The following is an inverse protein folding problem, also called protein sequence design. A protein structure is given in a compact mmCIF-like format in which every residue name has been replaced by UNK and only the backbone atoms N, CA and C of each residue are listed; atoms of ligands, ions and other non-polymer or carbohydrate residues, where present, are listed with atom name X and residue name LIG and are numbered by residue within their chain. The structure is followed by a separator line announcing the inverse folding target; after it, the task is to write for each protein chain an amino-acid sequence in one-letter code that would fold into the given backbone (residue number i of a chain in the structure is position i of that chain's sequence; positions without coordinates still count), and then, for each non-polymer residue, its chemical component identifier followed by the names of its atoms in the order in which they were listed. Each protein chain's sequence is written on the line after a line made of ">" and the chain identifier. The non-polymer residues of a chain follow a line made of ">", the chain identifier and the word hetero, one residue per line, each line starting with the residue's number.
data_IF_855080933193
#
_entry.id   IF_855080933193
#
_cell.length_a   1.000
_cell.length_b   1.000
_cell.length_c   1.000
_cell.angle_alpha   90.00
_cell.angle_beta   90.00
_cell.angle_gamma   90.00
#
_symmetry.space_group_name_H-M   'P 1'
#
loop_
_entity.id
_entity.type
_entity.pdbx_description
1 polymer ?
#
# COMPACT_ATOMS: atom_id res chain seq x y z
N UNK A 1 8.66 23.46 -19.54
CA UNK A 1 9.58 23.23 -20.95
C UNK A 1 10.35 22.50 -19.65
N UNK A 2 10.29 21.37 -19.26
CA UNK A 2 11.52 20.58 -18.57
C UNK A 2 12.47 20.81 -19.21
N UNK A 3 13.71 20.96 -18.39
CA UNK A 3 14.65 21.38 -19.25
C UNK A 3 15.22 20.19 -20.02
N UNK A 4 16.09 19.75 -21.18
CA UNK A 4 16.65 18.60 -21.94
C UNK A 4 17.50 18.14 -20.54
N UNK A 5 18.16 18.77 -20.16
CA UNK A 5 19.14 18.58 -18.46
C UNK A 5 18.39 17.34 -17.66
N UNK A 6 17.35 18.13 -17.14
CA UNK A 6 16.31 16.93 -16.20
C UNK A 6 16.41 15.78 -16.42
N UNK A 7 15.68 15.41 -17.69
CA UNK A 7 15.39 14.46 -18.55
C UNK A 7 16.47 13.42 -18.81
N UNK A 8 17.65 14.23 -19.11
CA UNK A 8 18.96 13.01 -19.30
C UNK A 8 19.35 12.98 -18.17
N UNK A 9 19.10 13.72 -16.86
CA UNK A 9 19.82 13.23 -15.06
C UNK A 9 18.63 12.08 -15.08
N UNK A 10 17.77 12.21 -15.60
CA UNK A 10 16.20 10.98 -15.14
C UNK A 10 16.35 9.93 -15.37
N UNK A 11 16.82 10.04 -16.97
CA UNK A 11 17.49 8.62 -17.81
C UNK A 11 18.68 8.37 -16.80
N UNK A 12 19.66 9.16 -16.75
CA UNK A 12 20.79 8.34 -15.88
C UNK A 12 20.60 7.50 -15.24
N UNK A 13 19.72 8.28 -14.03
CA UNK A 13 19.68 7.39 -12.68
C UNK A 13 18.95 6.60 -12.62
N UNK A 14 17.81 6.59 -13.84
CA UNK A 14 16.93 5.30 -13.86
C UNK A 14 18.14 3.92 -14.54
N UNK A 15 19.06 4.39 -15.33
CA UNK A 15 20.15 3.81 -15.84
C UNK A 15 20.64 2.97 -14.93
N UNK A 16 21.21 3.77 -14.17
CA UNK A 16 21.90 2.94 -12.93
C UNK A 16 21.37 2.53 -11.78
N UNK A 17 19.93 2.77 -11.71
CA UNK A 17 19.11 2.30 -10.75
C UNK A 17 19.22 0.90 -11.37
N UNK A 18 18.82 0.14 -12.77
CA UNK A 18 18.95 -0.69 -13.15
C UNK A 18 20.20 -1.73 -13.51
N UNK A 19 20.81 -0.95 -13.21
CA UNK A 19 22.65 -1.76 -13.31
C UNK A 19 23.21 -2.02 -11.96
N UNK A 20 22.47 -1.78 -10.88
CA UNK A 20 22.60 -1.83 -9.51
C UNK A 20 21.61 -3.36 -8.87
N UNK A 21 20.13 -2.67 -9.69
CA UNK A 21 19.44 -3.94 -9.49
C UNK A 21 19.78 -5.51 -9.99
N UNK A 22 20.87 -5.58 -10.95
CA UNK A 22 21.11 -6.75 -11.91
C UNK A 22 22.17 -7.52 -11.39
N UNK A 23 23.01 -6.86 -10.57
CA UNK A 23 23.89 -7.42 -9.62
C UNK A 23 22.91 -7.71 -8.26
N UNK A 24 22.04 -7.75 -7.71
CA UNK A 24 21.59 -8.08 -6.49
C UNK A 24 21.27 -9.65 -6.65
N UNK A 25 21.03 -10.14 -5.35
CA UNK A 25 21.03 -11.82 -5.39
C UNK A 25 19.52 -11.83 -5.65
N UNK A 26 19.04 -13.34 -6.25
CA UNK A 26 17.53 -13.24 -7.20
C UNK A 26 17.11 -14.23 -6.11
N UNK A 27 16.13 -14.54 -6.20
CA UNK A 27 15.20 -15.52 -5.37
C UNK A 27 13.96 -15.95 -6.33
N UNK A 28 13.09 -16.96 -6.03
CA UNK A 28 12.13 -17.65 -6.52
C UNK A 28 10.94 -16.44 -6.64
N UNK A 29 10.27 -15.93 -7.55
CA UNK A 29 8.81 -15.26 -7.16
C UNK A 29 7.44 -15.87 -6.92
N UNK A 30 7.16 -16.87 -6.47
CA UNK A 30 6.20 -17.78 -6.21
C UNK A 30 5.54 -18.05 -8.17
N UNK A 31 6.00 -17.73 -8.80
CA UNK A 31 5.41 -18.39 -10.39
C UNK A 31 5.31 -16.79 -10.75
N UNK A 32 5.69 -15.61 -10.42
CA UNK A 32 5.13 -14.53 -10.78
C UNK A 32 5.98 -13.60 -11.77
N UNK A 33 5.58 -12.73 -12.41
CA UNK A 33 6.20 -11.98 -13.53
C UNK A 33 7.84 -12.15 -13.45
N UNK A 34 9.05 -11.91 -12.80
CA UNK A 34 10.45 -12.18 -12.33
C UNK A 34 10.73 -12.48 -11.21
N UNK A 35 12.04 -13.29 -11.13
CA UNK A 35 12.65 -13.33 -9.88
C UNK A 35 12.92 -11.99 -9.08
N UNK A 36 12.34 -12.29 -7.70
CA UNK A 36 13.05 -11.03 -6.78
C UNK A 36 14.47 -10.77 -6.91
N UNK A 37 14.08 -9.70 -6.41
CA UNK A 37 15.56 -9.46 -5.49
C UNK A 37 16.11 -8.63 -4.65
N UNK A 38 17.04 -9.22 -3.57
CA UNK A 38 16.79 -9.35 -2.28
C UNK A 38 18.04 -7.58 -2.29
N UNK A 39 17.38 -6.81 -1.72
CA UNK A 39 17.77 -5.38 -1.64
C UNK A 39 17.75 -4.69 0.20
N UNK A 40 18.56 -4.29 0.51
CA UNK A 40 18.91 -4.35 2.00
C UNK A 40 17.83 -5.05 3.23
N UNK A 41 18.06 -6.94 2.77
CA UNK A 41 17.74 -7.58 3.94
C UNK A 41 15.72 -8.15 3.63
N UNK A 42 15.54 -7.47 2.17
CA UNK A 42 14.42 -7.10 1.82
C UNK A 42 13.95 -7.44 0.36
N UNK A 43 13.19 -8.32 -0.36
CA UNK A 43 12.69 -8.93 -1.47
C UNK A 43 11.41 -8.11 -2.43
N UNK A 44 12.10 -7.66 -3.73
CA UNK A 44 11.22 -6.89 -4.79
C UNK A 44 11.45 -7.79 -5.48
N UNK A 45 10.29 -7.06 -6.68
CA UNK A 45 10.12 -7.57 -7.86
C UNK A 45 11.50 -6.15 -8.40
N UNK A 46 12.22 -6.04 -9.48
CA UNK A 46 13.08 -5.16 -9.84
C UNK A 46 12.56 -4.21 -10.55
N UNK A 47 10.82 -4.09 -11.25
CA UNK A 47 10.58 -2.78 -11.32
C UNK A 47 9.73 -2.00 -10.27
N UNK A 48 9.70 -2.88 -9.48
CA UNK A 48 9.32 -2.22 -7.50
C UNK A 48 10.16 -1.76 -6.55
N UNK A 49 11.21 -2.26 -7.16
CA UNK A 49 12.68 -1.82 -6.58
C UNK A 49 13.22 -0.62 -7.19
N UNK A 50 12.97 -0.30 -8.48
CA UNK A 50 13.52 0.71 -9.08
C UNK A 50 12.64 2.11 -8.57
N UNK A 51 11.21 1.79 -8.10
CA UNK A 51 10.37 2.88 -8.10
C UNK A 51 10.74 3.21 -6.53
N UNK A 52 10.81 2.20 -6.07
CA UNK A 52 11.53 2.61 -4.24
C UNK A 52 12.42 3.28 -4.74
N UNK A 53 13.67 3.15 -5.31
CA UNK A 53 14.91 3.94 -5.42
C UNK A 53 14.62 5.15 -5.81
N UNK A 54 13.50 5.55 -6.89
CA UNK A 54 13.43 6.47 -7.06
C UNK A 54 12.51 7.73 -6.14
N UNK A 55 11.64 6.67 -5.63
CA UNK A 55 10.78 7.85 -4.72
C UNK A 55 11.50 8.16 -3.18
N UNK A 56 12.86 7.54 -3.34
CA UNK A 56 13.64 7.41 -1.72
C UNK A 56 14.81 9.12 -2.33
N UNK A 57 14.65 8.86 -3.54
CA UNK A 57 15.60 10.08 -3.84
C UNK A 57 14.66 11.27 -4.10
N UNK A 58 13.41 11.18 -4.83
CA UNK A 58 12.82 12.48 -5.22
C UNK A 58 11.24 12.64 -5.02
N UNK A 59 10.81 12.02 -3.93
CA UNK A 59 9.79 12.01 -3.39
C UNK A 59 9.68 13.15 -2.03
N UNK A 60 8.53 14.09 -2.76
CA UNK A 60 8.79 14.96 -1.58
C UNK A 60 7.13 15.21 -1.12
N UNK A 61 6.80 14.27 0.44
CA UNK A 61 6.06 14.17 1.22
C UNK A 61 5.43 15.68 1.76
N UNK A 62 4.52 16.31 1.99
CA UNK A 62 3.60 16.98 2.57
C UNK A 62 3.62 16.92 3.90
N UNK A 63 2.99 17.78 4.93
CA UNK A 63 3.07 17.71 6.38
C UNK A 63 1.10 16.83 6.39
N UNK A 64 0.79 17.46 5.63
CA UNK A 64 -0.73 17.32 5.45
C UNK A 64 -1.08 15.81 4.91
N UNK A 65 0.01 15.01 4.05
CA UNK A 65 -0.38 13.67 3.64
C UNK A 65 -0.10 12.53 4.47
N UNK A 66 -1.05 11.38 4.31
CA UNK A 66 -1.52 10.66 4.96
C UNK A 66 -0.86 9.40 4.18
N UNK A 67 -0.09 8.25 4.78
CA UNK A 67 0.94 7.31 4.23
C UNK A 67 0.17 6.08 4.66
N UNK A 68 -0.69 5.47 3.71
CA UNK A 68 -0.89 3.98 4.12
C UNK A 68 -0.53 3.26 3.68
N UNK A 69 0.09 2.47 4.70
CA UNK A 69 1.83 1.62 4.52
C UNK A 69 0.86 -0.04 5.12
N UNK A 70 1.62 -1.16 4.62
CA UNK A 70 1.37 -2.30 4.63
C UNK A 70 2.17 -3.30 3.84
N UNK A 71 2.03 -4.54 4.05
CA UNK A 71 2.50 -5.78 3.60
C UNK A 71 2.05 -5.99 2.81
N UNK A 72 2.12 -6.30 1.80
CA UNK A 72 1.14 -6.99 0.54
C UNK A 72 0.13 -7.88 0.92
N UNK A 73 -1.72 -7.94 0.93
CA UNK A 73 -2.19 -9.16 1.48
C UNK A 73 -3.14 -8.51 2.46
N UNK A 74 -2.60 -7.84 3.40
CA UNK A 74 -2.56 -7.53 4.70
C UNK A 74 -4.27 -6.52 4.53
N UNK A 75 -4.56 -6.40 3.69
CA UNK A 75 -6.14 -5.28 3.80
C UNK A 75 -5.59 -4.22 3.22
N UNK A 76 -4.95 -3.81 2.21
CA UNK A 76 -4.49 -2.76 1.27
C UNK A 76 -5.55 -2.03 0.79
N UNK A 77 -6.14 -2.76 -0.16
CA UNK A 77 -7.19 -2.16 -0.67
C UNK A 77 -8.41 -2.00 0.35
N UNK A 78 -8.76 -2.37 0.93
CA UNK A 78 -9.73 -2.29 2.05
C UNK A 78 -9.69 -0.92 2.59
N UNK A 79 -8.38 -0.84 3.51
CA UNK A 79 -7.98 0.51 3.64
C UNK A 79 -8.08 2.16 2.87
N UNK A 80 -7.64 1.52 1.95
CA UNK A 80 -7.63 2.72 0.98
C UNK A 80 -8.99 2.89 0.79
N UNK A 81 -10.23 1.70 0.42
CA UNK A 81 -11.35 2.41 0.57
C UNK A 81 -11.70 2.93 1.46
N UNK A 82 -11.55 2.76 2.73
CA UNK A 82 -12.51 3.31 3.92
C UNK A 82 -11.45 4.60 4.38
N UNK A 83 -10.78 4.83 3.92
CA UNK A 83 -9.94 6.55 4.03
C UNK A 83 -10.00 7.23 3.18
N UNK A 84 -9.97 6.90 1.89
CA UNK A 84 -10.84 7.55 0.73
C UNK A 84 -12.15 7.93 0.85
N UNK A 85 -12.94 6.73 0.99
CA UNK A 85 -14.15 7.65 1.23
C UNK A 85 -14.47 8.58 2.70
N UNK A 86 -13.89 8.41 3.78
CA UNK A 86 -13.96 9.35 4.50
C UNK A 86 -13.42 10.36 4.68
N UNK A 87 -12.54 10.61 3.68
CA UNK A 87 -11.21 11.86 3.51
C UNK A 87 -12.91 12.52 2.66
N UNK A 88 -12.92 12.07 1.43
CA UNK A 88 -13.96 12.86 0.22
C UNK A 88 -15.51 12.59 0.61
N UNK A 89 -15.98 12.25 1.90
CA UNK A 89 -17.82 12.03 2.36
C UNK A 89 -18.17 13.73 2.10
N UNK A 90 -17.55 14.26 2.26
CA UNK A 90 -18.26 15.37 2.05
C UNK A 90 -18.21 16.59 0.55
N UNK A 91 -17.02 15.62 -0.38
CA UNK A 91 -17.21 16.25 -1.65
C UNK A 91 -17.88 14.85 -3.03
N UNK A 92 -18.56 14.02 -2.71
CA UNK A 92 -19.28 12.56 -3.07
C UNK A 92 -20.21 11.74 -2.08
N UNK A 93 -21.50 12.17 -2.87
CA UNK A 93 -22.46 11.23 -2.32
C UNK A 93 -22.21 9.78 -2.46
N UNK A 94 -22.87 8.54 -1.54
CA UNK A 94 -23.28 7.14 -1.79
C UNK A 94 -22.96 7.03 -3.41
N UNK A 95 -23.75 7.38 -4.42
CA UNK A 95 -24.15 6.94 -5.71
C UNK A 95 -23.04 7.87 -6.79
N UNK A 96 -22.26 9.04 -6.23
CA UNK A 96 -21.23 9.32 -7.64
C UNK A 96 -19.70 8.85 -6.34
N UNK A 97 -19.13 8.29 -5.85
CA UNK A 97 -18.14 7.83 -5.46
C UNK A 97 -17.07 7.26 -6.60
N UNK A 98 -16.22 7.68 -6.73
CA UNK A 98 -15.00 7.07 -7.23
C UNK A 98 -14.89 5.86 -7.52
N UNK A 99 -15.06 5.58 -6.44
CA UNK A 99 -14.93 4.02 -5.65
C UNK A 99 -15.97 2.79 -6.41
N UNK A 100 -16.97 3.48 -6.83
CA UNK A 100 -18.00 3.02 -7.91
C UNK A 100 -17.76 2.75 -9.51
N UNK A 101 -16.01 3.13 -9.53
CA UNK A 101 -16.01 3.05 -11.10
C UNK A 101 -14.64 3.29 -11.59
N UNK A 102 -13.96 2.66 -10.22
CA UNK A 102 -12.27 2.58 -10.26
C UNK A 102 -11.79 1.85 -8.90
N UNK A 103 -10.73 1.30 -9.19
CA UNK A 103 -10.37 0.15 -8.36
C UNK A 103 -9.60 1.14 -6.84
N UNK A 104 -9.83 0.59 -6.01
CA UNK A 104 -9.21 1.02 -4.32
C UNK A 104 -7.51 1.66 -4.56
N UNK A 105 -7.07 1.03 -5.83
CA UNK A 105 -5.60 1.47 -6.33
C UNK A 105 -5.55 2.54 -7.06
N UNK A 106 -6.45 2.51 -7.95
CA UNK A 106 -6.39 3.62 -8.92
C UNK A 106 -6.63 5.35 -8.11
N UNK A 107 -7.86 5.70 -7.06
CA UNK A 107 -8.01 6.90 -6.34
C UNK A 107 -7.31 6.99 -5.37
N UNK A 108 -6.07 5.98 -4.80
CA UNK A 108 -4.85 6.25 -3.68
C UNK A 108 -3.80 5.35 -4.24
N UNK A 109 -3.04 5.85 -4.91
CA UNK A 109 -1.95 5.10 -5.84
C UNK A 109 -0.69 4.76 -4.93
N UNK A 110 0.15 4.09 -5.05
CA UNK A 110 1.15 3.92 -4.47
C UNK A 110 2.54 3.97 -5.09
N UNK A 111 3.36 4.68 -3.65
CA UNK A 111 4.59 5.75 -4.41
C UNK A 111 5.75 4.96 -5.44
N UNK A 112 5.96 3.75 -5.21
CA UNK A 112 6.74 3.27 -5.60
C UNK A 112 6.24 2.34 -6.84
N UNK A 113 4.94 2.54 -7.80
CA UNK A 113 4.39 1.89 -8.75
C UNK A 113 4.48 3.45 -9.61
N UNK A 114 4.40 4.60 -9.14
CA UNK A 114 4.21 5.57 -10.63
C UNK A 114 5.30 6.56 -10.51
N UNK A 115 6.08 5.94 -11.03
CA UNK A 115 7.48 6.77 -10.82
C UNK A 115 7.48 8.20 -11.99
N UNK A 116 6.39 8.08 -12.78
CA UNK A 116 6.74 9.21 -13.75
C UNK A 116 5.03 10.48 -13.91
N UNK A 117 4.61 9.88 -12.43
CA UNK A 117 3.23 10.99 -12.51
C UNK A 117 2.77 11.38 -10.81
N UNK A 118 3.51 10.70 -10.17
CA UNK A 118 3.27 12.10 -8.47
C UNK A 118 3.10 13.64 -8.53
N UNK A 119 3.83 14.18 -9.46
CA UNK A 119 3.79 15.61 -9.65
C UNK A 119 2.53 16.12 -10.25
N UNK A 120 1.88 15.10 -10.73
CA UNK A 120 0.61 14.85 -12.16
C UNK A 120 -0.48 14.47 -11.06
N UNK A 121 -0.14 13.40 -10.12
CA UNK A 121 -1.78 12.76 -9.58
C UNK A 121 -2.28 13.46 -8.06
N UNK A 122 -1.38 14.61 -7.79
CA UNK A 122 -2.16 15.33 -6.56
C UNK A 122 -3.41 16.25 -7.02
N UNK A 123 -3.76 16.07 -8.48
CA UNK A 123 -4.66 16.94 -9.11
C UNK A 123 -6.31 16.93 -8.56
N UNK A 124 -6.55 15.75 -7.46
CA UNK A 124 -7.59 16.06 -6.53
C UNK A 124 -7.47 16.68 -5.30
N UNK A 125 -6.35 17.15 -4.52
CA UNK A 125 -6.38 17.42 -3.31
C UNK A 125 -6.16 16.80 -1.90
N UNK A 126 -6.52 15.38 -2.42
CA UNK A 126 -6.62 14.13 -1.60
C UNK A 126 -5.41 13.69 -0.93
N UNK A 127 -4.97 14.39 0.31
CA UNK A 127 -3.65 13.85 1.05
C UNK A 127 -3.34 12.25 1.55
N UNK A 128 -3.56 11.56 0.52
CA UNK A 128 -3.56 9.89 0.14
C UNK A 128 -2.58 9.29 -0.03
N UNK A 129 -2.12 8.41 0.47
CA UNK A 129 -0.97 7.65 -1.09
C UNK A 129 -0.55 6.31 -0.43
N UNK A 130 -0.27 5.19 -0.65
CA UNK A 130 0.38 4.01 0.27
C UNK A 130 1.68 3.52 -0.31
N UNK A 131 1.59 2.85 0.29
CA UNK A 131 3.28 2.23 -0.42
C UNK A 131 3.45 0.37 0.42
N UNK A 132 4.14 -0.07 0.16
CA UNK A 132 4.42 -1.63 0.40
C UNK A 132 5.77 -1.64 1.08
N UNK A 133 6.80 -0.26 1.60
CA UNK A 133 8.49 -0.72 1.67
C UNK A 133 7.62 -1.07 3.10
N UNK A 134 9.14 -1.43 3.19
CA UNK A 134 9.83 -1.45 5.05
C UNK A 134 10.03 -0.19 5.00
N UNK A 135 9.24 -0.05 6.85
CA UNK A 135 9.40 0.86 7.47
C UNK A 135 11.25 1.90 7.44
N UNK A 136 11.88 0.91 7.56
CA UNK A 136 13.44 1.07 7.33
C UNK A 136 14.03 1.86 5.48
N UNK A 137 12.95 1.53 4.54
CA UNK A 137 12.96 1.92 3.26
C UNK A 137 12.00 3.04 2.89
N UNK A 138 11.35 3.22 3.85
CA UNK A 138 10.70 4.85 3.28
C UNK A 138 11.73 5.82 3.40
N UNK A 139 11.32 6.55 2.02
CA UNK A 139 11.65 7.87 1.97
C UNK A 139 12.31 8.59 2.93
N UNK A 140 13.11 9.28 2.99
CA UNK A 140 13.77 10.12 3.94
C UNK A 140 13.00 11.18 4.54
N UNK A 141 12.16 12.14 3.74
CA UNK A 141 11.09 12.90 3.48
C UNK A 141 9.98 12.48 4.31
N UNK A 142 9.58 11.12 4.38
CA UNK A 142 8.37 10.42 5.43
C UNK A 142 9.08 11.10 6.43
N UNK A 143 9.88 10.27 6.80
CA UNK A 143 10.37 9.74 7.83
C UNK A 143 10.50 11.17 8.86
N UNK A 144 11.43 12.18 8.34
CA UNK A 144 11.38 13.18 9.21
C UNK A 144 10.37 14.56 8.81
N UNK A 145 9.67 14.20 8.42
CA UNK A 145 8.53 15.48 8.28
C UNK A 145 7.05 14.99 9.13
N UNK A 146 6.24 15.41 9.65
CA UNK A 146 4.90 15.76 10.17
C UNK A 146 3.82 14.83 9.30
N UNK A 147 4.21 14.01 8.59
CA UNK A 147 3.03 13.25 7.88
C UNK A 147 2.38 11.75 8.71
N UNK A 148 1.06 11.61 8.52
CA UNK A 148 1.17 10.42 9.22
C UNK A 148 1.16 8.95 8.73
N UNK A 149 1.22 8.05 9.17
CA UNK A 149 1.33 7.10 8.65
C UNK A 149 0.39 5.81 9.21
N UNK A 150 -0.63 4.83 8.60
CA UNK A 150 -1.53 4.48 8.94
C UNK A 150 -0.52 2.82 8.42
N UNK A 151 -0.38 2.09 9.49
CA UNK A 151 0.14 0.48 9.28
C UNK A 151 -0.90 -0.58 9.31
N UNK A 152 -0.87 -1.38 8.65
CA UNK A 152 -2.18 -2.21 8.70
C UNK A 152 -1.55 -3.86 8.81
N UNK A 153 -0.96 -4.65 9.53
CA UNK A 153 -0.89 -5.77 9.42
C UNK A 153 -2.18 -6.72 9.47
N UNK A 154 -2.19 -8.44 9.08
CA UNK A 154 -2.99 -9.31 9.42
C UNK A 154 -2.40 -10.63 10.18
N UNK A 155 -2.86 -11.56 10.52
CA UNK A 155 -1.86 -13.18 10.86
C UNK A 155 -1.26 -13.13 9.70
N UNK A 156 -0.26 -13.82 10.24
CA UNK A 156 1.28 -14.24 9.07
C UNK A 156 0.32 -15.58 8.01
N UNK A 157 -0.55 -16.65 8.69
CA UNK A 157 -1.08 -17.40 8.02
C UNK A 157 -1.92 -17.44 7.35
N UNK A 158 -2.79 -16.59 7.60
CA UNK A 158 -3.95 -15.53 6.19
C UNK A 158 -3.16 -15.02 4.96
N UNK A 159 -2.68 -13.75 5.55
CA UNK A 159 -1.73 -13.47 4.74
C UNK A 159 -0.90 -14.65 3.76
N UNK A 160 -0.31 -15.27 4.34
CA UNK A 160 0.58 -16.27 3.48
C UNK A 160 -0.38 -16.60 2.04
N UNK A 161 -2.07 -17.07 2.92
CA UNK A 161 -2.95 -17.95 1.82
C UNK A 161 -3.63 -17.06 0.86
N UNK A 162 -3.41 -15.62 1.58
CA UNK A 162 -3.76 -14.80 0.12
C UNK A 162 -3.11 -14.52 -0.49
N UNK A 163 -1.78 -14.29 -0.12
CA UNK A 163 -0.71 -14.40 -1.19
C UNK A 163 -0.68 -15.61 -2.03
N UNK A 164 -0.70 -16.37 -1.56
CA UNK A 164 -0.29 -17.73 -2.92
C UNK A 164 -1.53 -17.89 -3.19
N UNK A 165 -3.10 -17.65 -3.02
CA UNK A 165 -4.25 -17.82 -3.82
C UNK A 165 -3.57 -16.20 -5.05
N UNK A 166 -3.22 -14.98 -5.02
CA UNK A 166 -2.86 -13.95 -5.75
C UNK A 166 -2.21 -14.13 -6.75
N UNK A 167 -0.92 -14.89 -6.09
CA UNK A 167 -0.13 -15.52 -6.87
C UNK A 167 -0.73 -16.68 -8.27
N UNK A 168 -0.96 -17.71 -7.55
CA UNK A 168 -1.66 -18.50 -8.35
C UNK A 168 -3.39 -17.81 -9.68
N UNK A 169 -3.83 -17.15 -9.01
CA UNK A 169 -4.42 -16.31 -9.78
C UNK A 169 -3.88 -15.77 -11.11
N UNK A 170 -2.80 -15.06 -10.60
CA UNK A 170 -2.07 -14.39 -11.36
C UNK A 170 -1.43 -15.18 -12.88
N UNK A 171 -0.59 -16.51 -12.29
CA UNK A 171 -0.06 -17.45 -13.03
C UNK A 171 -0.54 -17.80 -14.09
N UNK A 172 -2.25 -18.08 -13.38
CA UNK A 172 -3.32 -18.67 -14.21
C UNK A 172 -3.78 -17.55 -15.25
N UNK A 173 -3.65 -16.49 -15.56
CA UNK A 173 -4.12 -15.45 -16.34
C UNK A 173 -3.08 -15.12 -17.08
N UNK A 174 -1.68 -15.37 -16.73
CA UNK A 174 -0.34 -15.84 -17.50
C UNK A 174 -0.64 -17.14 -18.27
N UNK A 175 -1.57 -18.17 -18.26
CA UNK A 175 -1.51 -19.14 -18.82
C UNK A 175 -0.05 -20.27 -17.95
N UNK A 176 0.52 -19.74 -17.13
CA UNK A 176 1.71 -20.45 -16.35
C UNK A 176 1.00 -21.43 -15.52
N UNK A 177 1.34 -22.56 -15.11
CA UNK A 177 1.82 -23.14 -13.74
C UNK A 177 2.24 -22.51 -12.39
N UNK A 178 1.04 -22.74 -11.44
CA UNK A 178 0.92 -21.77 -9.90
C UNK A 178 2.45 -23.09 -9.54
N UNK A 179 3.05 -22.45 -8.54
CA UNK A 179 3.65 -22.91 -7.67
C UNK A 179 3.32 -23.60 -6.87
N UNK A 180 3.65 -24.79 -6.13
CA UNK A 180 2.99 -25.59 -5.44
C UNK A 180 2.71 -25.13 -3.71
N UNK A 181 1.85 -24.88 -3.06
CA UNK A 181 1.96 -24.56 -1.79
C UNK A 181 2.20 -24.98 -1.11
N UNK A 182 3.21 -26.25 -0.92
CA UNK A 182 4.49 -26.32 0.12
C UNK A 182 5.77 -25.58 -0.24
N UNK A 183 6.06 -25.47 -1.68
CA UNK A 183 7.11 -24.51 -1.81
C UNK A 183 7.02 -23.36 -1.59
N UNK A 184 5.63 -22.67 -2.17
CA UNK A 184 5.43 -21.17 -1.68
C UNK A 184 5.35 -21.32 0.09
N UNK A 185 5.07 -22.19 0.69
CA UNK A 185 4.77 -21.86 1.91
C UNK A 185 6.32 -21.98 2.44
N UNK A 186 7.38 -22.86 2.06
CA UNK A 186 9.12 -22.94 2.55
C UNK A 186 9.24 -21.27 2.08
N UNK A 187 9.14 -20.65 0.70
CA UNK A 187 9.48 -19.64 0.54
C UNK A 187 9.31 -18.90 1.80
N UNK A 188 7.68 -18.85 1.86
CA UNK A 188 7.39 -17.47 3.13
C UNK A 188 7.92 -17.71 3.88
N UNK A 189 8.18 -18.74 4.49
CA UNK A 189 8.73 -19.21 6.08
C UNK A 189 9.81 -18.51 6.37
N UNK A 190 10.87 -18.90 5.00
CA UNK A 190 12.44 -18.46 4.97
C UNK A 190 12.43 -16.71 4.57
N UNK A 191 11.23 -16.18 4.57
CA UNK A 191 11.00 -14.56 4.04
C UNK A 191 11.10 -14.39 2.57
N UNK A 192 11.25 -15.55 1.70
CA UNK A 192 11.40 -14.91 0.27
C UNK A 192 9.89 -14.87 -0.07
N UNK A 193 9.45 -13.62 0.17
CA UNK A 193 8.36 -13.34 -0.66
C UNK A 193 8.22 -11.73 -0.96
N UNK A 194 7.15 -11.13 -1.73
CA UNK A 194 7.30 -9.91 -2.48
C UNK A 194 7.16 -8.86 -1.15
N UNK A 195 8.10 -7.98 -1.25
CA UNK A 195 8.48 -6.89 -0.01
C UNK A 195 8.83 -8.03 1.21
N UNK A 196 8.71 -9.23 1.48
CA UNK A 196 9.51 -9.98 2.73
C UNK A 196 10.95 -9.84 3.21
N UNK A 197 11.00 -10.26 4.13
CA UNK A 197 10.75 -10.80 5.37
C UNK A 197 9.21 -10.52 5.66
N UNK A 198 8.29 -11.30 5.80
CA UNK A 198 6.44 -10.84 6.67
C UNK A 198 7.34 -10.26 8.03
N UNK A 199 7.51 -10.54 8.69
CA UNK A 199 8.04 -10.52 10.30
C UNK A 199 9.02 -9.72 10.81
N UNK A 200 10.02 -9.25 9.44
CA UNK A 200 10.40 -7.87 9.37
C UNK A 200 9.83 -6.89 9.50
N UNK A 201 9.28 -7.06 8.42
CA UNK A 201 8.63 -6.25 7.67
C UNK A 201 7.17 -5.62 8.83
N UNK A 202 6.36 -6.22 9.56
CA UNK A 202 6.03 -5.81 10.97
C UNK A 202 6.47 -5.15 12.03
N UNK A 203 7.33 -6.08 12.42
CA UNK A 203 8.40 -5.34 13.69
C UNK A 203 8.82 -3.94 12.94
N UNK A 204 9.22 -3.93 11.77
CA UNK A 204 9.65 -2.86 11.51
C UNK A 204 8.73 -1.48 12.11
N UNK A 205 7.49 -1.84 11.34
CA UNK A 205 6.14 -0.96 11.62
C UNK A 205 5.50 -0.53 12.86
N UNK A 206 5.65 -2.15 13.87
CA UNK A 206 5.26 -2.19 14.80
C UNK A 206 6.25 -1.42 16.30
N UNK A 207 7.51 -1.40 16.10
CA UNK A 207 8.88 -0.44 17.03
C UNK A 207 8.88 0.65 16.60
N UNK A 208 8.27 0.73 15.16
CA UNK A 208 8.39 2.60 14.69
C UNK A 208 6.75 3.27 15.49
N UNK A 209 5.21 2.21 15.78
CA UNK A 209 4.74 2.62 16.73
C UNK A 209 4.79 2.83 17.71
N UNK A 210 5.39 2.38 18.61
CA UNK A 210 5.69 2.57 19.86
C UNK A 210 6.36 4.08 19.94
N UNK A 211 7.43 3.83 19.09
CA UNK A 211 8.81 5.02 19.59
C UNK A 211 8.12 6.72 18.97
N UNK A 212 6.91 6.41 17.66
CA UNK A 212 6.36 7.47 17.45
C UNK A 212 4.72 7.33 17.36
N UNK A 213 4.12 7.10 18.54
CA UNK A 213 2.45 7.03 18.61
C UNK A 213 2.10 7.85 17.56
N UNK A 214 1.82 9.22 17.66
CA UNK A 214 1.45 10.26 17.24
C UNK A 214 1.66 10.45 15.39
N UNK A 215 2.85 9.80 15.45
CA UNK A 215 3.13 9.48 13.53
C UNK A 215 2.11 8.43 13.36
N UNK A 216 2.46 7.65 14.32
CA UNK A 216 2.23 6.30 13.30
C UNK A 216 1.09 5.18 14.20
N UNK A 217 -0.47 5.35 13.10
CA UNK A 217 -0.99 4.29 13.74
C UNK A 217 -1.31 3.01 13.24
N UNK A 218 -0.98 2.04 14.68
CA UNK A 218 -0.82 0.51 14.15
C UNK A 218 -1.96 -0.20 14.18
N UNK A 219 -2.51 -0.99 13.20
CA UNK A 219 -3.75 -1.42 12.63
C UNK A 219 -3.48 -3.18 12.41
N UNK A 220 -4.70 -3.94 13.31
CA UNK A 220 -4.54 -5.33 12.82
C UNK A 220 -5.99 -5.09 12.09
N UNK A 221 -6.01 -6.53 10.91
CA UNK A 221 -6.96 -6.56 10.23
C UNK A 221 -7.85 -7.28 10.90
N UNK A 222 -7.69 -8.17 11.95
CA UNK A 222 -8.48 -8.77 12.43
C UNK A 222 -9.69 -8.07 13.22
N UNK A 223 -9.01 -7.20 14.27
CA UNK A 223 -9.53 -6.07 14.97
C UNK A 223 -10.64 -5.32 14.02
N UNK A 224 -10.14 -4.93 13.05
CA UNK A 224 -10.70 -3.93 11.94
C UNK A 224 -11.97 -4.88 11.39
N UNK A 225 -11.78 -6.10 11.28
CA UNK A 225 -12.79 -7.03 10.76
C UNK A 225 -13.74 -7.12 12.17
N UNK A 226 -13.58 -7.23 13.15
CA UNK A 226 -14.55 -7.39 14.18
C UNK A 226 -15.60 -6.19 14.63
N UNK A 227 -14.90 -4.75 14.62
CA UNK A 227 -15.54 -3.68 14.74
C UNK A 227 -15.38 -2.47 13.80
N UNK A 228 -15.66 -2.89 12.15
CA UNK A 228 -15.06 -1.87 11.15
C UNK A 228 -15.37 -0.37 11.76
N UNK A 229 -16.70 -0.47 12.19
CA UNK A 229 -17.10 1.27 12.12
C UNK A 229 -16.23 2.02 13.67
N UNK A 230 -16.49 0.82 14.82
CA UNK A 230 -15.24 1.34 15.71
C UNK A 230 -14.09 1.79 14.69
N UNK A 231 -13.13 0.87 14.77
CA UNK A 231 -12.43 1.27 13.82
C UNK A 231 -11.88 3.10 13.01
N UNK A 232 -12.96 2.74 12.12
CA UNK A 232 -13.03 3.57 10.72
C UNK A 232 -13.27 5.38 11.51
N UNK A 233 -14.02 5.12 12.58
CA UNK A 233 -14.17 6.05 13.55
C UNK A 233 -12.68 6.45 14.13
N UNK A 234 -12.17 5.86 14.98
CA UNK A 234 -10.74 5.95 15.20
C UNK A 234 -9.68 6.44 13.89
N UNK A 235 -9.95 5.72 12.89
CA UNK A 235 -8.92 6.04 12.02
C UNK A 235 -9.04 7.48 11.01
N UNK A 236 -10.90 8.08 11.01
CA UNK A 236 -11.30 9.13 10.84
C UNK A 236 -10.55 10.31 11.96
N UNK A 237 -10.76 9.85 13.33
CA UNK A 237 -10.07 10.95 14.36
C UNK A 237 -8.54 11.04 13.75
N UNK A 238 -7.86 10.30 13.47
CA UNK A 238 -6.55 10.14 13.26
C UNK A 238 -6.04 10.78 12.04
N UNK A 239 -7.00 10.95 11.01
CA UNK A 239 -6.39 11.22 9.68
C UNK A 239 -6.27 12.90 10.02
N UNK A 240 -7.44 13.39 11.07
CA UNK A 240 -7.83 14.78 11.71
C UNK A 240 -9.45 15.01 10.43
N UNK A 241 -9.75 14.28 10.15
CA UNK A 241 -11.55 14.03 9.62
C UNK A 241 -12.85 13.03 10.21
N UNK A 242 -12.57 13.81 11.68
CA UNK A 242 -13.69 13.22 12.57
C UNK A 242 -14.53 13.28 12.36
N UNK A 243 -15.70 12.28 12.56
CA UNK A 243 -16.73 12.34 12.64
C UNK A 243 -17.81 12.81 13.32
N UNK A 244 -18.65 13.98 12.94
CA UNK A 244 -19.42 14.93 13.71
C UNK A 244 -20.71 13.85 14.83
N UNK A 245 -21.02 14.69 16.14
CA UNK A 245 -22.39 14.21 16.19
C UNK A 245 -23.79 13.86 14.99
N UNK A 246 -24.28 14.93 14.22
CA UNK A 246 -24.53 14.79 13.22
C UNK A 246 -24.96 13.58 12.54
N UNK A 247 -23.41 13.38 11.78
CA UNK A 247 -22.77 12.64 10.92
C UNK A 247 -23.08 10.60 11.42
N UNK A 248 -22.86 10.86 12.76
CA UNK A 248 -23.47 9.67 13.26
C UNK A 248 -24.34 9.12 13.70
N UNK A 249 -25.25 10.28 13.69
CA UNK A 249 -26.47 10.17 14.15
C UNK A 249 -27.57 10.24 12.48
N UNK A 250 -26.65 10.38 11.81
CA UNK A 250 -26.93 10.30 10.01
C UNK A 250 -27.00 8.45 9.74
N UNK A 251 -25.80 7.52 10.48
CA UNK A 251 -25.18 6.61 10.10
C UNK A 251 -23.99 6.54 8.89
N UNK A 252 -23.50 8.03 9.02
CA UNK A 252 -22.81 7.83 7.83
C UNK A 252 -21.09 7.08 8.25
N UNK A 253 -20.81 6.59 9.18
CA UNK A 253 -19.80 5.62 9.74
C UNK A 253 -20.45 4.53 8.51
N UNK A 254 -21.37 3.92 9.22
CA UNK A 254 -22.13 2.61 9.20
C UNK A 254 -22.32 2.55 7.22
N UNK A 255 -22.43 3.69 6.78
CA UNK A 255 -22.77 3.20 5.26
C UNK A 255 -21.52 3.49 4.78
N UNK A 256 -20.54 4.33 4.79
CA UNK A 256 -19.28 4.14 4.42
C UNK A 256 -18.80 2.49 4.61
N UNK A 257 -18.63 1.93 5.58
CA UNK A 257 -18.37 0.78 6.45
C UNK A 257 -18.66 -0.65 4.97
N UNK A 258 -20.57 -0.11 4.75
CA UNK A 258 -21.50 -0.44 3.97
C UNK A 258 -20.63 -0.85 2.78
N UNK A 259 -20.69 0.64 1.77
CA UNK A 259 -20.03 1.10 0.97
C UNK A 259 -18.87 0.31 0.39
N UNK A 260 -17.76 0.11 1.31
CA UNK A 260 -16.16 -0.24 1.30
C UNK A 260 -16.52 -2.09 1.78
N UNK A 261 -17.60 -2.41 1.65
CA UNK A 261 -17.16 -4.20 2.24
C UNK A 261 -16.91 -4.63 1.13
N UNK A 262 -16.33 -5.75 1.86
CA UNK A 262 -16.23 -6.91 0.73
C UNK A 262 -16.66 -7.15 -0.43
N UNK A 263 -18.08 -7.92 -0.30
CA UNK A 263 -19.41 -7.81 -0.86
C UNK A 263 -19.99 -6.79 -1.78
N UNK A 264 -19.59 -5.42 -1.40
CA UNK A 264 -20.15 -4.38 -2.16
C UNK A 264 -19.00 -4.44 -3.35
N UNK A 265 -17.67 -4.06 -2.96
CA UNK A 265 -16.41 -3.88 -3.95
C UNK A 265 -16.54 -5.07 -4.81
N UNK A 266 -16.40 -6.36 -4.13
CA UNK A 266 -15.84 -7.74 -5.15
C UNK A 266 -17.20 -8.05 -6.11
N UNK A 267 -18.41 -7.01 -6.07
CA UNK A 267 -19.21 -7.34 -7.03
C UNK A 267 -19.33 -6.27 -8.35
N UNK A 268 -18.92 -4.99 -7.93
CA UNK A 268 -18.60 -4.13 -9.00
C UNK A 268 -17.98 -4.93 -10.32
N UNK A 269 -18.26 -4.02 -11.54
CA UNK A 269 -17.69 -4.48 -12.73
C UNK A 269 -16.25 -4.22 -12.92
N UNK A 270 -15.64 -3.34 -12.17
CA UNK A 270 -14.69 -2.57 -11.78
C UNK A 270 -13.48 -3.91 -11.10
N UNK A 271 -14.00 -4.84 -10.80
CA UNK A 271 -13.13 -5.42 -9.71
C UNK A 271 -12.76 -6.97 -9.54
#
# INVERSE_FOLDING_TARGET
>A
MESHIEIQNKDALQKSFKEMISTLPKGNCWGCFEDLCQYQGFWFFSTFLQGALSAQQQFQVQPTDIILCSSPRTGTAWLKSLTFATITRTLYDDSTTPLLSKMPHDVVPFMEFDHAQFSTNRHLGIPLLATHLPYSLLPRSIIDSGCKLIYICRDPKDTFVSLYHFAARYSKSQNTQPIQLDEAFELFYEGVSPYGPYWDHVLGYWKASLEHPDKLMFLKYEELVEDTVLYLKKIAAYMGYPFSSEEQQQWVPENIVKMCSFENLSGLEVN
#
